data_IF_707474206374
#
_entry.id   IF_707474206374
#
_cell.length_a   1.000
_cell.length_b   1.000
_cell.length_c   1.000
_cell.angle_alpha   90.00
_cell.angle_beta   90.00
_cell.angle_gamma   90.00
#
_symmetry.space_group_name_H-M   'P 1'
#
loop_
_entity.id
_entity.type
_entity.pdbx_description
1 polymer ?
#
# COMPACT_ATOMS: atom_id res chain seq x y z
N UNK A 1 6.94 -1.12 4.97
CA UNK A 1 6.53 -0.79 3.45
C UNK A 1 6.39 -2.22 3.40
N UNK A 2 5.59 -2.44 2.57
CA UNK A 2 5.47 -3.53 1.73
C UNK A 2 5.75 -3.81 0.35
N UNK A 3 6.27 -5.27 -0.08
CA UNK A 3 6.52 -5.31 -1.64
C UNK A 3 6.10 -6.18 -1.94
N UNK A 4 5.01 -6.11 -3.51
CA UNK A 4 3.82 -6.83 -3.16
C UNK A 4 3.88 -7.15 -5.02
N UNK A 5 3.42 -8.08 -5.45
CA UNK A 5 3.41 -8.06 -7.20
C UNK A 5 3.01 -10.05 -7.19
N UNK A 6 3.41 -10.04 -8.61
CA UNK A 6 2.82 -11.51 -9.02
C UNK A 6 4.02 -12.24 -9.67
N UNK A 7 4.51 -13.75 -9.82
CA UNK A 7 5.20 -14.10 -9.93
C UNK A 7 4.91 -15.22 -11.29
N UNK A 8 4.90 -15.78 -12.06
CA UNK A 8 5.07 -16.82 -13.00
C UNK A 8 5.04 -18.02 -12.58
N UNK A 9 5.16 -19.06 -13.00
CA UNK A 9 6.11 -20.66 -13.08
C UNK A 9 7.32 -20.70 -12.63
N UNK A 10 7.72 -19.84 -13.02
CA UNK A 10 9.78 -19.51 -12.99
C UNK A 10 9.81 -18.57 -12.24
N UNK A 11 9.25 -17.86 -10.78
CA UNK A 11 9.17 -17.12 -10.32
C UNK A 11 9.81 -15.61 -11.13
N UNK A 12 10.01 -15.53 -12.18
CA UNK A 12 9.80 -14.27 -12.67
C UNK A 12 8.66 -13.60 -12.60
N UNK A 13 9.49 -12.13 -11.77
CA UNK A 13 8.60 -11.18 -11.56
C UNK A 13 7.43 -10.68 -12.62
N UNK A 14 6.33 -10.78 -12.19
CA UNK A 14 5.48 -10.22 -14.03
C UNK A 14 4.81 -8.45 -13.49
N UNK A 15 4.87 -8.16 -12.36
CA UNK A 15 4.22 -7.11 -12.22
C UNK A 15 4.60 -6.92 -10.45
N UNK A 16 4.83 -5.39 -9.75
CA UNK A 16 5.15 -5.01 -8.88
C UNK A 16 4.43 -3.94 -8.43
N UNK A 17 4.37 -3.86 -7.34
CA UNK A 17 3.94 -2.71 -6.48
C UNK A 17 4.63 -2.72 -4.95
N UNK A 18 4.49 -1.67 -4.73
CA UNK A 18 5.11 -1.18 -2.96
C UNK A 18 4.45 -0.50 -2.42
N UNK A 19 4.11 -0.56 -1.24
CA UNK A 19 3.26 0.48 -0.24
C UNK A 19 4.25 1.14 0.81
N UNK A 20 3.79 2.33 1.30
CA UNK A 20 4.50 2.73 2.54
C UNK A 20 3.38 3.15 3.35
N UNK A 21 3.31 2.56 5.07
CA UNK A 21 2.44 2.95 5.93
C UNK A 21 3.68 3.94 6.46
N UNK A 22 2.34 5.18 7.15
CA UNK A 22 2.56 6.24 7.75
C UNK A 22 3.02 6.07 9.12
N UNK A 23 2.67 5.45 9.88
CA UNK A 23 2.76 4.42 11.35
C UNK A 23 2.96 3.31 11.31
N UNK A 24 3.48 2.72 12.59
CA UNK A 24 2.89 1.52 12.35
C UNK A 24 2.35 0.86 12.92
N UNK A 25 1.46 -0.23 12.73
CA UNK A 25 0.22 -0.45 12.40
C UNK A 25 -0.44 -0.84 14.15
N UNK A 26 0.81 -1.21 14.64
CA UNK A 26 0.79 -1.48 16.17
C UNK A 26 0.50 -0.11 16.98
N UNK A 27 1.59 1.00 16.74
CA UNK A 27 0.96 2.42 16.80
C UNK A 27 -0.62 3.03 16.94
N UNK A 28 -0.62 2.61 15.10
CA UNK A 28 -2.50 3.02 15.10
C UNK A 28 -3.03 2.37 15.65
N UNK A 29 -3.03 1.00 15.98
CA UNK A 29 -3.76 0.35 16.66
C UNK A 29 -3.58 0.61 18.32
N UNK A 30 -2.86 0.92 19.13
CA UNK A 30 -2.42 1.02 20.54
C UNK A 30 -2.76 2.99 20.86
N UNK A 31 -2.60 3.16 19.99
CA UNK A 31 -2.72 5.13 20.29
C UNK A 31 -3.52 5.73 19.33
N UNK A 32 -4.39 4.90 19.11
CA UNK A 32 -5.18 5.27 18.05
C UNK A 32 -5.35 6.21 17.52
N UNK A 33 -3.85 6.31 16.80
CA UNK A 33 -3.88 7.47 15.34
C UNK A 33 -4.26 7.24 14.30
N UNK A 34 -4.33 8.55 13.81
CA UNK A 34 -4.95 8.33 12.12
C UNK A 34 -3.77 7.49 11.63
N UNK A 35 -4.50 6.76 10.47
CA UNK A 35 -3.94 5.55 9.38
C UNK A 35 -3.38 6.56 7.99
N UNK A 36 -2.33 6.30 7.61
CA UNK A 36 -2.63 6.42 5.96
C UNK A 36 -1.61 5.33 5.48
N UNK A 37 -1.99 4.99 3.94
CA UNK A 37 -0.53 4.40 3.55
C UNK A 37 -0.66 4.41 1.48
N UNK A 38 0.49 4.64 1.33
CA UNK A 38 0.34 5.13 0.19
C UNK A 38 1.42 4.38 -1.01
N UNK A 39 0.89 4.03 -2.38
CA UNK A 39 1.99 3.50 -3.02
C UNK A 39 3.16 4.43 -3.61
N UNK A 40 4.26 3.70 -3.78
CA UNK A 40 5.01 4.43 -4.36
C UNK A 40 5.04 4.48 -6.10
N UNK A 41 5.01 5.40 -6.11
CA UNK A 41 5.24 5.50 -8.11
C UNK A 41 6.48 5.13 -8.42
N UNK A 42 7.49 5.38 -8.12
CA UNK A 42 8.81 5.25 -8.07
C UNK A 42 9.35 4.27 -6.94
N UNK A 43 9.20 3.18 -6.84
CA UNK A 43 9.71 2.31 -5.91
C UNK A 43 11.35 1.95 -5.89
N UNK A 44 11.69 2.65 -4.85
CA UNK A 44 13.62 2.55 -4.02
C UNK A 44 13.92 1.89 -4.50
N UNK A 45 15.45 1.68 -5.53
CA UNK A 45 15.97 0.69 -5.75
C UNK A 45 16.44 -0.59 -4.75
N UNK A 46 16.62 -0.11 -3.46
CA UNK A 46 16.61 -0.88 -2.22
C UNK A 46 15.40 -1.96 -2.05
N UNK A 47 14.60 -1.17 -2.00
CA UNK A 47 12.90 -1.99 -1.80
C UNK A 47 13.26 -3.10 -3.16
N UNK A 48 13.08 -2.84 -4.41
CA UNK A 48 13.09 -3.58 -5.37
C UNK A 48 14.71 -4.78 -5.04
N UNK A 49 15.14 -4.52 -4.66
CA UNK A 49 16.59 -5.67 -4.10
C UNK A 49 16.54 -6.02 -3.42
N UNK A 50 15.76 -5.88 -1.89
CA UNK A 50 15.34 -6.59 -0.91
C UNK A 50 14.04 -7.49 -0.96
N UNK A 51 12.97 -7.39 -2.08
CA UNK A 51 11.86 -7.46 -2.57
C UNK A 51 11.93 -8.79 -3.20
N UNK A 52 12.65 -8.91 -4.38
CA UNK A 52 13.37 -9.65 -5.86
C UNK A 52 14.04 -10.77 -4.79
N UNK A 53 15.09 -10.52 -3.86
CA UNK A 53 15.67 -11.75 -3.05
C UNK A 53 14.27 -12.38 -2.05
N UNK A 54 13.95 -11.40 -1.51
CA UNK A 54 12.58 -12.40 -0.86
C UNK A 54 11.87 -13.34 -1.81
N UNK A 55 11.69 -12.81 -2.99
CA UNK A 55 10.68 -13.64 -3.50
C UNK A 55 11.67 -14.76 -4.25
N UNK A 56 12.81 -14.29 -4.89
CA UNK A 56 13.49 -15.91 -5.05
C UNK A 56 13.95 -16.78 -3.70
N UNK A 57 13.51 -16.28 -2.43
CA UNK A 57 14.33 -17.20 -1.39
C UNK A 57 12.81 -18.01 -0.66
N UNK A 58 11.66 -17.58 -1.37
CA UNK A 58 10.33 -18.31 -0.73
C UNK A 58 9.88 -19.18 -2.15
N UNK A 59 8.60 -20.15 -1.98
CA UNK A 59 8.09 -21.02 -2.75
C UNK A 59 7.08 -19.88 -3.39
N UNK A 60 7.55 -18.81 -4.12
CA UNK A 60 6.85 -17.98 -4.78
C UNK A 60 6.18 -18.24 -6.22
N UNK A 61 6.69 -19.65 -6.72
CA UNK A 61 6.10 -19.89 -8.25
C UNK A 61 4.72 -19.47 -8.17
N UNK A 62 4.75 -19.05 -9.26
CA UNK A 62 2.98 -18.88 -9.79
C UNK A 62 2.31 -18.34 -8.83
N UNK A 63 2.32 -17.25 -8.00
CA UNK A 63 1.79 -16.94 -6.74
C UNK A 63 1.66 -15.06 -7.16
N UNK A 64 0.35 -14.68 -6.49
CA UNK A 64 0.93 -13.40 -5.95
C UNK A 64 1.47 -13.52 -4.67
N UNK A 65 2.07 -12.47 -4.37
CA UNK A 65 2.88 -12.59 -2.99
C UNK A 65 2.60 -10.95 -2.61
N UNK A 66 2.82 -10.57 -1.08
CA UNK A 66 2.98 -9.51 -0.28
C UNK A 66 3.64 -9.74 0.88
N UNK A 67 4.85 -8.96 0.73
CA UNK A 67 5.61 -9.05 2.00
C UNK A 67 6.24 -7.91 2.43
N UNK A 68 5.84 -7.90 3.71
CA UNK A 68 6.23 -6.60 4.57
C UNK A 68 7.50 -6.71 5.35
N UNK A 69 8.20 -5.30 4.98
CA UNK A 69 9.17 -4.94 6.23
C UNK A 69 9.17 -3.69 6.28
N UNK A 70 10.17 -4.07 8.04
CA UNK A 70 10.71 -2.77 8.57
C UNK A 70 12.06 -1.87 8.18
N UNK A 71 12.26 -0.61 7.44
CA UNK A 71 13.59 0.41 7.69
C UNK A 71 13.91 0.99 9.33
N UNK A 72 14.93 0.24 9.68
CA UNK A 72 15.52 0.55 10.94
C UNK A 72 16.01 2.43 10.94
N UNK A 73 14.95 2.73 11.72
CA UNK A 73 15.29 4.31 12.02
C UNK A 73 16.56 4.71 13.17
N UNK A 74 16.82 4.11 13.75
CA UNK A 74 18.17 3.88 14.18
C UNK A 74 19.15 2.20 14.52
N UNK A 75 20.18 2.22 15.24
CA UNK A 75 21.07 1.22 15.23
C UNK A 75 20.03 0.51 16.75
N UNK A 76 19.79 -1.16 16.17
CA UNK A 76 19.10 -1.90 17.42
C UNK A 76 19.90 -2.95 17.40
N UNK A 77 19.15 -4.33 18.25
CA UNK A 77 20.24 -5.12 18.66
C UNK A 77 19.89 -6.87 16.93
N UNK A 78 19.20 -6.22 16.45
CA UNK A 78 18.64 -6.80 15.07
C UNK A 78 19.43 -5.84 13.71
N UNK A 79 19.98 -4.95 13.91
CA UNK A 79 20.45 -4.30 12.78
C UNK A 79 20.74 -2.61 12.59
N UNK A 80 21.51 -2.02 12.10
CA UNK A 80 21.72 -0.76 12.14
C UNK A 80 20.68 -0.06 11.35
N UNK A 81 20.80 1.51 11.65
CA UNK A 81 20.28 2.23 11.03
C UNK A 81 19.84 2.09 9.70
N UNK A 82 19.07 2.02 8.83
CA UNK A 82 18.71 2.59 7.83
C UNK A 82 18.32 0.42 6.88
N UNK A 83 18.87 -0.64 7.98
CA UNK A 83 18.65 -1.59 7.09
C UNK A 83 17.51 -2.46 7.35
N UNK A 84 16.96 -2.98 6.22
CA UNK A 84 15.73 -3.24 5.81
C UNK A 84 15.61 -4.41 6.59
N UNK A 85 14.84 -5.16 7.67
CA UNK A 85 14.65 -6.19 7.83
C UNK A 85 12.76 -7.04 7.29
N UNK A 86 13.39 -7.93 7.52
CA UNK A 86 11.60 -8.86 7.04
C UNK A 86 11.03 -9.14 8.46
N UNK A 87 9.47 -9.04 7.90
CA UNK A 87 8.44 -8.87 9.08
C UNK A 87 7.32 -9.47 8.68
N UNK A 88 7.02 -9.99 7.66
CA UNK A 88 6.06 -10.82 7.27
C UNK A 88 5.98 -11.38 5.56
N UNK A 89 5.94 -12.43 5.12
CA UNK A 89 5.55 -13.47 4.25
C UNK A 89 4.32 -13.86 3.90
N UNK A 90 3.60 -13.34 2.95
CA UNK A 90 2.26 -14.32 2.88
C UNK A 90 2.55 -14.59 1.28
N UNK A 91 1.99 -15.47 0.73
CA UNK A 91 1.61 -16.20 -0.68
C UNK A 91 0.20 -15.47 -1.01
N UNK A 92 -0.71 -14.70 -1.05
CA UNK A 92 -1.51 -13.91 -1.39
C UNK A 92 -1.53 -12.91 -1.75
N UNK A 93 -2.52 -12.12 -2.36
CA UNK A 93 -2.89 -10.66 -2.10
C UNK A 93 -2.92 -10.18 -0.73
N UNK A 94 -2.63 -8.92 -1.06
CA UNK A 94 -3.03 -7.87 0.22
C UNK A 94 -4.22 -7.41 0.77
N UNK A 95 -4.49 -7.53 2.04
CA UNK A 95 -6.05 -7.45 2.20
C UNK A 95 -6.30 -5.68 2.75
N UNK A 96 -7.52 -6.03 2.70
CA UNK A 96 -7.96 -4.30 2.95
C UNK A 96 -7.66 -3.67 1.57
N UNK A 97 -7.59 -1.88 1.15
CA UNK A 97 -7.71 -1.66 0.37
C UNK A 97 -6.25 -1.45 -1.19
N UNK A 98 -5.33 -2.27 -0.17
CA UNK A 98 -3.80 -2.30 -1.11
C UNK A 98 -4.64 -2.66 -2.62
N UNK A 99 -5.13 -3.83 -3.22
CA UNK A 99 -5.70 -4.07 -4.16
C UNK A 99 -6.33 -2.82 -5.24
N UNK A 100 -6.95 -1.89 -4.59
CA UNK A 100 -7.60 -1.15 -5.01
C UNK A 100 -6.44 0.09 -4.93
N UNK A 101 -5.92 0.27 -4.20
CA UNK A 101 -4.72 0.76 -4.76
C UNK A 101 -4.13 0.93 -5.60
N UNK A 102 -3.18 -0.77 -5.65
CA UNK A 102 -2.36 -1.23 -6.75
C UNK A 102 -3.26 -0.79 -8.31
N UNK A 103 -4.45 -1.37 -8.74
CA UNK A 103 -5.27 -0.83 -9.73
C UNK A 103 -5.53 0.99 -9.86
N UNK A 104 -5.59 1.32 -8.88
CA UNK A 104 -5.57 2.99 -9.24
C UNK A 104 -4.23 3.92 -9.45
N UNK A 105 -3.27 3.31 -8.75
CA UNK A 105 -1.88 3.85 -9.10
C UNK A 105 -1.62 3.33 -10.67
N UNK A 106 -2.14 2.05 -10.80
CA UNK A 106 -1.38 1.52 -12.67
C UNK A 106 -2.60 1.71 -13.38
N UNK A 107 -3.45 1.91 -13.01
CA UNK A 107 -5.18 2.18 -13.91
C UNK A 107 -5.01 0.52 -14.57
N UNK A 108 -5.46 -0.52 -13.99
CA UNK A 108 -5.33 -1.84 -14.21
C UNK A 108 -6.07 -2.82 -13.67
N UNK A 109 -6.44 -3.64 -13.31
CA UNK A 109 -7.53 -4.97 -12.22
C UNK A 109 -6.11 -5.54 -11.87
N UNK A 110 -5.68 -5.85 -10.89
CA UNK A 110 -4.64 -6.35 -10.31
C UNK A 110 -4.79 -8.18 -10.11
N UNK A 111 -6.61 -8.06 -10.09
CA UNK A 111 -7.14 -9.78 -10.10
C UNK A 111 -6.91 -10.25 -11.42
N UNK A 112 -7.19 -9.22 -12.25
CA UNK A 112 -7.12 -9.73 -13.45
C UNK A 112 -6.05 -10.38 -14.53
N UNK A 113 -5.05 -9.67 -13.61
CA UNK A 113 -3.39 -9.65 -13.75
C UNK A 113 -3.24 -11.12 -12.97
N UNK A 114 -3.63 -11.52 -12.21
CA UNK A 114 -3.06 -12.57 -11.69
C UNK A 114 -3.90 -13.83 -12.14
N UNK A 115 -4.98 -13.48 -12.42
CA UNK A 115 -5.97 -14.70 -13.06
C UNK A 115 -5.44 -14.78 -14.32
N UNK A 116 -4.54 -13.95 -15.12
CA UNK A 116 -4.15 -14.32 -16.60
C UNK A 116 -2.72 -15.15 -16.09
N UNK A 117 -1.87 -14.59 -15.14
CA UNK A 117 -0.61 -15.21 -14.86
C UNK A 117 -1.12 -16.60 -14.51
N UNK A 118 -2.30 -17.18 -13.63
CA UNK A 118 -3.06 -18.62 -13.32
C UNK A 118 -2.93 -18.84 -14.70
N UNK A 119 -4.03 -18.50 -15.48
CA UNK A 119 -4.10 -19.34 -17.10
C UNK A 119 -3.19 -19.46 -17.96
N UNK A 120 -2.45 -18.45 -18.20
CA UNK A 120 -1.07 -18.32 -19.38
C UNK A 120 -0.02 -18.41 -18.49
N UNK A 121 0.77 -18.26 -17.39
CA UNK A 121 1.46 -18.04 -16.75
C UNK A 121 2.41 -16.69 -17.62
N UNK A 122 1.54 -15.85 -18.05
CA UNK A 122 2.20 -14.48 -18.11
C UNK A 122 0.81 -13.67 -17.96
N UNK A 123 1.84 -12.23 -17.84
CA UNK A 123 0.34 -11.05 -17.62
C UNK A 123 0.78 -10.01 -19.17
N UNK A 124 -0.43 -10.09 -19.73
CA UNK A 124 -0.59 -9.22 -21.22
C UNK A 124 -0.78 -8.02 -20.98
N UNK A 125 0.13 -7.28 -19.93
CA UNK A 125 0.14 -5.90 -19.11
C UNK A 125 1.26 -4.82 -19.53
N UNK A 126 1.89 -3.78 -20.02
CA UNK A 126 2.63 -3.13 -19.90
C UNK A 126 2.43 -1.99 -18.15
N UNK A 127 3.26 -2.33 -17.26
CA UNK A 127 3.32 -1.76 -15.94
C UNK A 127 3.96 -0.53 -16.42
N UNK A 128 2.63 0.89 -16.23
CA UNK A 128 3.41 1.89 -16.12
C UNK A 128 2.51 2.81 -15.24
N UNK A 129 3.77 2.94 -13.81
CA UNK A 129 2.71 3.48 -12.05
C UNK A 129 2.63 4.89 -12.67
N UNK A 130 1.76 5.27 -12.70
CA UNK A 130 1.37 6.90 -13.32
C UNK A 130 1.07 7.49 -12.69
N UNK A 131 0.32 7.18 -11.12
CA UNK A 131 0.02 8.04 -10.03
C UNK A 131 0.82 7.15 -8.52
N UNK A 132 0.28 7.71 -7.54
CA UNK A 132 0.62 7.53 -6.35
C UNK A 132 -0.66 7.65 -5.86
N UNK A 133 -1.37 6.31 -5.22
CA UNK A 133 -2.70 5.79 -4.55
C UNK A 133 -2.50 5.51 -3.16
N UNK A 134 -3.24 5.94 -2.24
CA UNK A 134 -2.95 6.31 -0.81
C UNK A 134 -4.47 6.18 -0.49
N UNK A 135 -4.58 5.59 1.11
CA UNK A 135 -5.87 5.86 2.00
C UNK A 135 -5.05 6.57 3.38
N UNK A 136 -6.57 6.87 3.52
CA UNK A 136 -6.13 7.74 5.01
C UNK A 136 -7.57 7.46 5.60
N UNK A 137 -7.12 7.09 6.93
CA UNK A 137 -8.34 7.27 7.88
C UNK A 137 -8.62 8.28 8.97
N UNK A 138 -10.04 8.28 8.73
CA UNK A 138 -10.48 9.70 10.24
C UNK A 138 -11.23 8.78 11.23
N UNK A 139 -11.49 8.85 12.16
CA UNK A 139 -11.72 8.42 13.64
C UNK A 139 -13.52 9.43 14.01
N UNK A 140 -14.17 9.07 14.14
CA UNK A 140 -15.20 9.32 15.36
C UNK A 140 -15.16 10.58 16.21
N UNK A 141 -14.38 9.93 17.34
CA UNK A 141 -13.90 10.16 18.20
C UNK A 141 -12.91 11.58 18.14
N UNK A 142 -12.00 12.09 17.27
CA UNK A 142 -11.08 13.11 16.76
C UNK A 142 -12.26 14.43 16.15
N UNK A 143 -11.87 15.40 16.45
CA UNK A 143 -12.02 16.80 15.68
C UNK A 143 -10.72 16.70 14.86
N UNK A 144 -11.69 16.92 13.78
CA UNK A 144 -10.77 18.03 12.54
C UNK A 144 -11.46 19.13 11.75
N UNK A 145 -10.31 19.58 11.74
CA UNK A 145 -10.30 21.22 10.93
C UNK A 145 -11.24 21.02 9.51
N UNK A 146 -10.96 20.54 8.90
CA UNK A 146 -11.47 20.23 7.48
C UNK A 146 -13.10 19.26 7.55
N UNK A 147 -14.18 19.86 6.78
CA UNK A 147 -15.27 18.65 7.16
C UNK A 147 -14.68 17.60 5.65
N UNK A 148 -15.76 16.36 5.95
CA UNK A 148 -15.77 15.52 4.78
C UNK A 148 -16.35 16.51 3.27
N UNK A 149 -17.22 17.24 3.16
CA UNK A 149 -17.73 18.25 2.50
C UNK A 149 -16.85 18.92 1.96
N UNK A 150 -15.41 19.71 2.41
CA UNK A 150 -14.85 19.76 1.72
C UNK A 150 -13.18 19.34 1.55
N UNK A 151 -12.89 18.23 1.67
CA UNK A 151 -12.48 17.22 1.46
C UNK A 151 -13.11 16.71 -0.16
N UNK A 152 -14.05 16.34 0.02
CA UNK A 152 -14.74 15.92 -1.47
C UNK A 152 -14.95 17.13 -2.42
N UNK A 153 -14.92 18.51 -1.79
CA UNK A 153 -14.49 19.49 -3.06
C UNK A 153 -13.60 20.09 -3.42
N UNK A 154 -12.42 19.94 -2.57
CA UNK A 154 -11.05 20.48 -3.03
C UNK A 154 -10.74 19.37 -3.35
N UNK A 155 -10.96 18.01 -3.42
CA UNK A 155 -10.13 16.92 -3.76
C UNK A 155 -11.07 16.14 -5.00
N UNK A 156 -12.26 16.47 -5.70
CA UNK A 156 -12.96 15.74 -6.18
C UNK A 156 -12.20 15.12 -7.52
N UNK A 157 -10.88 15.94 -8.20
CA UNK A 157 -10.74 15.13 -8.96
C UNK A 157 -9.61 13.71 -9.20
N UNK A 158 -9.68 14.16 -7.41
CA UNK A 158 -8.52 12.91 -6.94
C UNK A 158 -8.94 11.70 -5.57
N UNK A 159 -9.64 12.27 -5.10
CA UNK A 159 -10.66 11.11 -4.62
C UNK A 159 -11.45 9.87 -5.64
N UNK A 160 -11.85 8.79 -4.82
CA UNK A 160 -12.42 7.74 -5.80
C UNK A 160 -13.13 6.82 -4.36
N UNK A 161 -12.74 6.65 -3.88
CA UNK A 161 -13.46 6.19 -2.97
C UNK A 161 -13.57 6.86 -1.24
N UNK A 162 -14.67 7.11 -0.91
CA UNK A 162 -14.94 7.19 0.66
C UNK A 162 -15.74 6.34 1.10
N UNK A 163 -15.54 5.39 2.27
CA UNK A 163 -16.33 4.22 2.74
C UNK A 163 -16.38 4.40 4.23
N UNK A 164 -17.81 4.28 5.07
CA UNK A 164 -17.32 3.69 6.15
C UNK A 164 -16.80 2.98 6.18
N UNK A 165 -16.12 2.22 8.10
CA UNK A 165 -15.37 0.90 7.91
C UNK A 165 -16.40 0.05 8.96
N UNK A 166 -16.86 -1.00 8.75
CA UNK A 166 -16.82 -2.05 9.85
C UNK A 166 -16.69 -1.76 11.01
N UNK A 167 -17.35 -1.80 12.33
CA UNK A 167 -16.37 -1.99 13.72
C UNK A 167 -15.08 -3.01 13.85
N UNK A 168 -15.25 -4.09 13.12
CA UNK A 168 -14.42 -5.12 13.67
C UNK A 168 -13.39 -4.66 12.59
N UNK A 169 -13.27 -4.00 11.67
CA UNK A 169 -11.88 -3.23 11.06
C UNK A 169 -11.35 -2.11 11.66
N UNK A 170 -12.68 -1.13 12.28
CA UNK A 170 -12.09 0.49 12.76
C UNK A 170 -11.21 0.69 13.61
N UNK A 171 -10.55 -0.23 14.44
CA UNK A 171 -9.71 -0.14 15.35
C UNK A 171 -8.08 0.18 14.69
N UNK A 172 -8.08 -0.45 13.20
CA UNK A 172 -7.16 -0.84 12.52
C UNK A 172 -6.59 0.40 11.27
N UNK A 173 -8.26 0.33 10.46
CA UNK A 173 -8.36 1.59 9.39
C UNK A 173 -9.03 2.52 9.87
N UNK A 174 -9.25 3.13 10.84
CA UNK A 174 -10.42 4.22 11.09
C UNK A 174 -11.90 3.77 10.70
N UNK A 175 -12.55 4.93 11.62
CA UNK A 175 -14.47 4.66 11.16
C UNK A 175 -14.72 5.32 9.82
N UNK A 176 -13.91 6.25 9.07
CA UNK A 176 -13.86 6.22 8.04
C UNK A 176 -12.40 6.63 6.67
N UNK A 177 -12.77 5.82 5.95
CA UNK A 177 -11.81 5.67 5.18
C UNK A 177 -11.78 6.64 3.97
N UNK A 178 -10.50 7.57 2.88
CA UNK A 178 -10.88 7.92 1.83
C UNK A 178 -9.56 7.64 1.24
N UNK A 179 -10.00 6.98 0.03
CA UNK A 179 -8.81 6.22 -0.80
C UNK A 179 -8.80 7.54 -2.39
N UNK A 180 -7.69 7.96 -2.37
CA UNK A 180 -7.47 8.86 -3.57
C UNK A 180 -6.03 8.47 -4.31
N UNK A 181 -5.79 9.45 -5.51
CA UNK A 181 -4.39 9.44 -6.25
C UNK A 181 -4.55 10.58 -6.41
N UNK A 182 -3.21 10.81 -6.67
CA UNK A 182 -2.24 12.12 -7.15
C UNK A 182 -1.09 11.39 -8.48
N UNK A 183 -0.35 12.95 -8.97
CA UNK A 183 0.54 12.38 -9.60
C UNK A 183 1.96 11.69 -9.00
N UNK A 184 2.22 12.80 -8.07
CA UNK A 184 3.55 12.04 -6.65
C UNK A 184 2.87 12.20 -5.50
N UNK A 185 4.01 11.52 -5.32
CA UNK A 185 3.52 10.95 -3.25
C UNK A 185 3.56 12.38 -2.35
N UNK A 186 4.75 13.35 -2.65
CA UNK A 186 4.26 14.41 -2.17
C UNK A 186 2.99 14.79 -2.13
N UNK A 187 2.21 15.04 -2.98
CA UNK A 187 0.18 15.34 -3.17
C UNK A 187 -0.34 14.21 -2.61
N UNK A 188 0.40 13.56 -2.36
CA UNK A 188 -0.66 12.21 -1.15
C UNK A 188 -0.21 12.41 0.08
N UNK A 189 1.10 12.60 0.30
CA UNK A 189 1.28 13.23 1.94
C UNK A 189 0.73 14.70 2.22
N UNK A 190 0.47 15.55 1.50
CA UNK A 190 -0.14 17.00 1.45
C UNK A 190 -1.57 16.86 1.67
N UNK A 191 -2.28 16.06 0.30
CA UNK A 191 -3.75 15.59 1.22
C UNK A 191 -3.97 14.55 2.45
N UNK A 192 -2.65 13.63 2.69
CA UNK A 192 -3.56 12.94 4.05
C UNK A 192 -2.94 14.05 5.05
N UNK A 193 -1.69 15.26 5.15
CA UNK A 193 -2.09 16.15 6.00
C UNK A 193 -3.11 16.77 5.89
N UNK A 194 -3.77 17.37 5.44
CA UNK A 194 -5.35 18.12 4.75
C UNK A 194 -5.72 17.93 5.71
N UNK A 195 -6.24 16.11 5.40
CA UNK A 195 -7.46 14.90 6.02
C UNK A 195 -7.21 14.91 7.41
N UNK A 196 -6.33 14.92 7.73
CA UNK A 196 -5.94 14.34 9.40
C UNK A 196 -5.69 15.87 10.17
N UNK A 197 -5.90 16.70 9.94
CA UNK A 197 -5.61 17.96 10.35
C UNK A 197 -7.36 18.50 11.26
#
# INVERSE_FOLDING_TARGET
>A
FSFDGITNSKKEILFTSSHQYTDSLMDVVNEQKGIGCYSYKDIPEDIIEIGTRAVQAFPSAQRFFHFEFFRLTKDQPIGKANEIIGLEVNMRPPGGFLPDMIDYANDCNVYQLWANMIVHDTVQYKQERKYSSGFVGRRDRLTYQHTMQEIKDLYREHVLLIQRMPKALASAMGDEIIVARFKTESEIQDFFRFVQE
#
